data_IF_595497314646
#
_entry.id   IF_595497314646
#
_cell.length_a   1.000
_cell.length_b   1.000
_cell.length_c   1.000
_cell.angle_alpha   90.00
_cell.angle_beta   90.00
_cell.angle_gamma   90.00
#
_symmetry.space_group_name_H-M   'P 1'
#
loop_
_entity.id
_entity.type
_entity.pdbx_description
1 polymer ?
#
# COMPACT_ATOMS: atom_id res chain seq x y z
N UNK A 1 -6.84 -21.84 -15.68
CA UNK A 1 -6.71 -21.50 -14.28
C UNK A 1 -5.10 -21.80 -13.80
N UNK A 2 -4.34 -20.69 -13.33
CA UNK A 2 -3.01 -20.87 -12.85
C UNK A 2 -3.07 -21.99 -11.57
N UNK A 3 -2.37 -22.90 -11.51
CA UNK A 3 -2.12 -23.51 -10.36
C UNK A 3 -1.82 -22.91 -9.15
N UNK A 4 -1.74 -23.46 -8.22
CA UNK A 4 -1.36 -22.31 -6.66
C UNK A 4 0.41 -21.99 -6.90
N UNK A 5 1.07 -23.54 -7.13
CA UNK A 5 2.33 -23.02 -7.30
C UNK A 5 3.07 -22.81 -8.66
N UNK A 6 2.32 -22.05 -9.67
CA UNK A 6 2.44 -21.59 -10.49
C UNK A 6 2.28 -20.23 -10.49
N UNK A 7 1.00 -19.81 -9.37
CA UNK A 7 0.79 -18.30 -8.74
C UNK A 7 2.10 -18.21 -7.97
N UNK A 8 2.41 -18.34 -7.07
CA UNK A 8 3.61 -18.72 -6.26
C UNK A 8 5.24 -18.43 -6.72
N UNK A 9 4.97 -19.42 -7.95
CA UNK A 9 6.33 -18.85 -8.81
C UNK A 9 6.30 -17.60 -9.53
N UNK A 10 5.57 -17.46 -10.11
CA UNK A 10 5.12 -15.85 -11.01
C UNK A 10 5.02 -15.08 -10.26
N UNK A 11 4.84 -14.66 -8.93
CA UNK A 11 4.36 -13.62 -7.92
C UNK A 11 5.47 -13.17 -6.84
N UNK A 12 6.11 -14.56 -6.56
CA UNK A 12 7.09 -14.68 -5.56
C UNK A 12 8.29 -13.37 -5.51
N UNK A 13 8.52 -12.96 -4.35
CA UNK A 13 9.40 -11.99 -3.69
C UNK A 13 10.26 -12.60 -2.97
N UNK A 14 12.07 -11.86 -2.93
CA UNK A 14 13.04 -12.54 -2.51
C UNK A 14 13.52 -14.03 -3.23
N UNK A 15 13.83 -14.99 -2.65
CA UNK A 15 13.90 -16.42 -2.87
C UNK A 15 12.92 -17.27 -2.76
N UNK A 16 12.38 -17.65 -3.91
CA UNK A 16 11.40 -18.36 -4.01
C UNK A 16 11.56 -19.78 -3.46
N UNK A 17 10.75 -20.40 -2.27
CA UNK A 17 10.57 -21.82 -1.72
C UNK A 17 9.22 -22.39 -1.75
N UNK A 18 9.68 -23.15 -2.72
CA UNK A 18 8.61 -23.96 -3.31
C UNK A 18 7.16 -24.38 -2.29
N UNK A 19 7.33 -24.44 -1.08
CA UNK A 19 5.98 -24.56 -0.20
C UNK A 19 6.04 -23.60 1.14
N UNK A 20 6.49 -22.40 1.06
CA UNK A 20 6.81 -21.75 2.16
C UNK A 20 6.43 -20.52 1.90
N UNK A 21 5.43 -19.78 2.24
CA UNK A 21 5.07 -18.09 2.21
C UNK A 21 5.04 -17.02 3.30
N UNK A 22 6.18 -16.69 3.87
CA UNK A 22 6.46 -16.00 4.64
C UNK A 22 5.42 -14.92 4.95
N UNK A 23 5.69 -13.98 3.99
CA UNK A 23 4.75 -12.63 4.11
C UNK A 23 3.92 -13.07 3.11
N UNK A 24 2.50 -12.42 2.74
CA UNK A 24 1.99 -12.47 1.65
C UNK A 24 1.85 -10.40 1.57
N UNK A 25 1.75 -9.37 0.39
CA UNK A 25 1.48 -8.43 0.45
C UNK A 25 0.53 -8.13 -0.65
N UNK A 26 -0.86 -7.78 0.04
CA UNK A 26 -2.19 -7.77 -0.68
C UNK A 26 -2.72 -6.19 -0.83
N UNK A 27 -3.35 -6.05 -1.65
CA UNK A 27 -3.75 -4.67 -1.99
C UNK A 27 -3.68 -4.02 -3.49
N UNK A 28 -3.87 -2.95 -4.17
CA UNK A 28 -3.86 -2.28 -5.37
C UNK A 28 -2.59 -2.16 -5.81
N UNK A 29 -2.17 -1.53 -6.60
CA UNK A 29 -1.44 -0.56 -7.04
C UNK A 29 -0.21 -0.09 -6.51
N UNK A 30 -0.58 0.53 -5.48
CA UNK A 30 0.16 0.72 -4.23
C UNK A 30 1.36 0.16 -3.40
N UNK A 31 0.20 -1.16 -3.22
CA UNK A 31 0.55 -2.37 -2.84
C UNK A 31 1.53 -3.23 -3.83
N UNK A 32 1.38 -2.75 -4.90
CA UNK A 32 2.45 -3.18 -5.98
C UNK A 32 3.78 -2.49 -5.85
N UNK A 33 3.85 -1.50 -5.70
CA UNK A 33 4.87 -0.39 -5.71
C UNK A 33 5.91 -0.85 -4.52
N UNK A 34 5.40 -1.57 -3.57
CA UNK A 34 6.43 -1.56 -2.71
C UNK A 34 6.70 -3.35 -2.80
N UNK A 35 6.69 -3.78 -3.81
CA UNK A 35 7.15 -5.41 -4.36
C UNK A 35 8.44 -5.36 -4.67
N UNK A 36 9.52 -4.15 -5.24
CA UNK A 36 10.44 -4.73 -5.83
C UNK A 36 11.52 -4.39 -4.64
N UNK A 37 11.19 -3.16 -3.88
CA UNK A 37 12.09 -3.08 -2.45
C UNK A 37 12.21 -4.58 -1.27
N UNK A 38 10.83 -4.69 -0.93
CA UNK A 38 10.22 -6.25 -1.03
C UNK A 38 11.68 -7.58 -1.39
N UNK A 39 11.37 -7.07 -2.39
CA UNK A 39 12.23 -8.49 -3.16
C UNK A 39 13.52 -8.37 -3.67
N UNK A 40 14.15 -7.11 -3.43
CA UNK A 40 15.73 -6.55 -3.33
C UNK A 40 16.31 -6.70 -1.45
N UNK A 41 15.15 -6.60 -1.09
CA UNK A 41 15.58 -7.14 0.85
C UNK A 41 15.85 -8.14 0.92
N UNK A 42 14.49 -8.93 0.77
CA UNK A 42 14.51 -10.81 0.90
C UNK A 42 15.40 -11.32 0.02
N UNK A 43 15.96 -11.28 -1.02
CA UNK A 43 16.81 -12.09 -1.93
C UNK A 43 17.75 -12.53 -0.72
N UNK A 44 18.31 -11.61 -0.06
CA UNK A 44 19.80 -11.96 1.11
C UNK A 44 18.99 -12.91 2.52
N UNK A 45 17.99 -13.16 2.56
CA UNK A 45 17.05 -13.77 3.77
C UNK A 45 16.62 -15.15 3.33
N UNK A 46 15.91 -15.56 4.50
CA UNK A 46 15.63 -16.66 4.17
C UNK A 46 14.12 -17.08 4.24
N UNK A 47 13.88 -15.70 4.12
CA UNK A 47 12.13 -15.21 4.22
C UNK A 47 11.54 -15.46 2.45
N UNK A 48 10.13 -15.80 2.16
CA UNK A 48 9.72 -15.48 1.09
C UNK A 48 8.74 -14.79 1.51
N UNK A 49 8.11 -13.98 0.15
CA UNK A 49 6.65 -13.32 0.23
C UNK A 49 6.36 -13.51 -1.13
N UNK A 50 4.84 -12.80 -1.31
CA UNK A 50 3.89 -13.59 -2.18
C UNK A 50 3.49 -12.30 -2.35
N UNK A 51 2.98 -11.80 -3.49
CA UNK A 51 2.36 -10.77 -4.38
C UNK A 51 0.86 -10.93 -4.44
N UNK A 52 0.41 -10.13 -4.14
CA UNK A 52 -1.38 -10.61 -4.97
C UNK A 52 -2.22 -9.14 -4.66
N UNK A 53 -1.85 -8.15 -6.15
CA UNK A 53 -2.36 -7.50 -6.27
C UNK A 53 -3.26 -7.00 -7.35
N UNK A 54 -3.77 -5.81 -7.23
CA UNK A 54 -5.35 -5.99 -8.28
C UNK A 54 -5.17 -4.39 -8.03
N UNK A 55 -4.55 -3.94 -9.08
CA UNK A 55 -4.84 -2.51 -9.74
C UNK A 55 -6.38 -1.55 -9.55
N UNK A 56 -6.25 -0.60 -8.77
CA UNK A 56 -7.48 0.11 -8.23
C UNK A 56 -8.80 -0.43 -7.67
N UNK A 57 -8.47 -1.85 -7.17
CA UNK A 57 -9.29 -2.69 -6.70
C UNK A 57 -9.11 -2.07 -5.10
N UNK A 58 -10.36 -1.74 -4.02
CA UNK A 58 -10.18 -2.24 -2.78
C UNK A 58 -10.10 -3.38 -2.48
N UNK A 59 -9.40 -3.20 -0.82
CA UNK A 59 -8.88 -4.88 -0.28
C UNK A 59 -9.94 -5.40 0.38
N UNK A 60 -10.80 -5.41 0.05
CA UNK A 60 -12.18 -6.12 0.21
C UNK A 60 -13.17 -6.92 -0.29
N UNK A 61 -13.99 -7.91 0.23
CA UNK A 61 -14.66 -8.66 -1.12
C UNK A 61 -16.29 -8.03 -1.43
N UNK A 62 -17.14 -7.37 -0.62
CA UNK A 62 -17.95 -7.17 -0.23
C UNK A 62 -18.43 -5.39 -0.29
N UNK A 63 -17.18 -4.86 -1.07
CA UNK A 63 -17.13 -3.38 -1.51
C UNK A 63 -16.92 -3.45 -3.35
N UNK A 64 -17.19 -2.47 -4.38
CA UNK A 64 -16.60 -2.11 -5.26
C UNK A 64 -16.10 -0.64 -5.99
N UNK A 65 -15.01 -0.82 -6.38
CA UNK A 65 -14.24 0.83 -6.93
C UNK A 65 -15.16 0.99 -8.05
N UNK A 66 -16.09 2.38 -8.19
CA UNK A 66 -16.90 2.76 -9.47
C UNK A 66 -15.96 3.89 -9.93
N UNK A 67 -15.23 3.55 -11.06
CA UNK A 67 -14.93 5.12 -11.75
C UNK A 67 -15.78 5.06 -12.71
N UNK A 68 -16.21 6.55 -12.86
CA UNK A 68 -17.50 6.93 -13.71
C UNK A 68 -17.00 7.15 -15.09
N UNK A 69 -17.84 6.41 -16.32
CA UNK A 69 -19.01 5.75 -15.75
C UNK A 69 -19.02 4.04 -15.66
N UNK A 70 -17.24 3.79 -15.20
CA UNK A 70 -16.65 2.31 -15.28
C UNK A 70 -16.43 1.47 -13.89
N UNK A 71 -17.55 0.68 -13.58
CA UNK A 71 -17.47 -0.13 -12.08
C UNK A 71 -15.99 -1.61 -13.12
N UNK A 72 -15.41 -1.31 -11.40
CA UNK A 72 -14.15 -2.41 -11.25
C UNK A 72 -15.06 -3.81 -11.39
N UNK A 73 -15.57 -4.53 -11.73
CA UNK A 73 -17.02 -5.75 -11.34
C UNK A 73 -15.86 -6.81 -10.99
N UNK A 74 -14.46 -6.68 -11.81
CA UNK A 74 -13.32 -8.13 -10.87
C UNK A 74 -13.01 -7.95 -9.31
N UNK A 75 -13.40 -6.77 -8.88
CA UNK A 75 -12.30 -6.26 -8.16
C UNK A 75 -13.07 -6.88 -5.93
N UNK A 76 -14.49 -7.87 -6.44
CA UNK A 76 -14.47 -8.63 -5.22
C UNK A 76 -14.19 -10.05 -5.52
N UNK A 77 -14.01 -10.35 -6.90
CA UNK A 77 -13.71 -11.70 -7.05
C UNK A 77 -11.94 -11.58 -6.63
N UNK A 78 -11.58 -10.81 -7.08
CA UNK A 78 -9.93 -11.12 -7.08
C UNK A 78 -9.76 -10.64 -5.23
N UNK A 79 -10.60 -10.11 -4.76
CA UNK A 79 -10.21 -10.07 -2.73
C UNK A 79 -10.47 -11.17 -2.77
N UNK A 80 -11.75 -12.38 -3.06
CA UNK A 80 -11.83 -13.20 -2.64
C UNK A 80 -10.98 -14.70 -2.65
N UNK A 81 -10.31 -14.48 -3.98
CA UNK A 81 -9.30 -15.37 -4.47
C UNK A 81 -8.41 -15.10 -3.85
N UNK A 82 -7.90 -13.95 -3.08
CA UNK A 82 -6.66 -13.23 -2.12
C UNK A 82 -6.97 -13.79 -1.10
N UNK A 83 -8.21 -13.98 -0.13
CA UNK A 83 -8.55 -14.41 0.86
C UNK A 83 -8.10 -16.18 1.02
N UNK A 84 -8.55 -16.36 0.04
CA UNK A 84 -8.49 -17.78 -0.46
C UNK A 84 -6.93 -18.57 -0.11
N UNK A 85 -6.27 -17.96 -1.14
CA UNK A 85 -4.41 -17.97 -1.33
C UNK A 85 -4.33 -17.69 0.05
N UNK A 86 -4.48 -16.62 1.31
CA UNK A 86 -3.93 -16.16 2.19
C UNK A 86 -4.28 -17.34 3.42
N UNK A 87 -5.81 -17.83 3.29
CA UNK A 87 -6.23 -18.96 4.06
C UNK A 87 -5.26 -20.57 3.94
N UNK A 88 -4.92 -20.21 2.36
CA UNK A 88 -4.22 -21.69 2.57
C UNK A 88 -2.22 -21.64 2.41
N UNK A 89 -2.14 -20.68 2.29
CA UNK A 89 -0.46 -20.55 2.81
C UNK A 89 -0.11 -20.01 4.25
N UNK A 90 -0.97 -19.46 4.75
CA UNK A 90 -0.96 -19.63 6.27
C UNK A 90 0.29 -18.32 6.39
N UNK A 91 0.61 -17.49 6.30
CA UNK A 91 1.67 -17.10 6.18
C UNK A 91 1.89 -16.55 7.65
N UNK A 92 3.30 -15.90 8.20
CA UNK A 92 3.45 -15.08 9.04
C UNK A 92 2.87 -13.54 9.35
N UNK A 93 3.35 -13.15 8.15
CA UNK A 93 2.54 -11.51 8.27
C UNK A 93 1.44 -11.59 6.88
N UNK A 94 0.25 -11.02 6.95
CA UNK A 94 -0.22 -10.37 5.75
C UNK A 94 0.04 -8.63 6.18
N UNK A 95 0.25 -8.37 4.96
CA UNK A 95 0.76 -7.08 4.88
C UNK A 95 -0.19 -6.26 3.74
N UNK A 96 -1.08 -5.16 4.22
CA UNK A 96 -1.80 -4.79 3.28
C UNK A 96 -1.79 -2.93 3.17
N UNK A 97 -1.63 -2.78 2.21
CA UNK A 97 -1.58 -1.42 1.34
C UNK A 97 -2.22 -1.33 0.42
N UNK A 98 -2.80 0.22 0.14
CA UNK A 98 -3.85 0.49 -0.93
C UNK A 98 -3.88 2.24 -0.91
N UNK A 99 -4.12 3.03 -2.12
CA UNK A 99 -4.85 3.95 -2.16
C UNK A 99 -5.81 4.57 -1.26
N UNK A 100 -5.96 4.73 0.30
CA UNK A 100 -6.46 5.14 1.20
C UNK A 100 -7.38 6.40 0.78
N UNK A 101 -6.91 7.14 0.79
CA UNK A 101 -6.63 8.53 0.32
C UNK A 101 -8.16 8.53 -1.05
N UNK A 102 -7.56 7.99 -1.69
CA UNK A 102 -8.81 8.66 -2.56
C UNK A 102 -9.55 7.49 -3.01
N UNK A 103 -9.79 6.16 -2.15
CA UNK A 103 -10.83 5.72 -1.98
C UNK A 103 -12.07 6.53 -0.85
N UNK A 104 -11.27 7.07 0.37
CA UNK A 104 -12.24 7.93 1.46
C UNK A 104 -12.37 9.49 0.43
N UNK A 105 -11.75 9.83 -0.34
CA UNK A 105 -11.90 11.45 -0.64
C UNK A 105 -13.07 11.57 -2.29
N UNK A 106 -12.41 10.62 -2.55
CA UNK A 106 -13.32 10.30 -3.85
C UNK A 106 -12.87 11.25 -5.26
N UNK A 107 -12.09 11.96 -5.18
CA UNK A 107 -11.48 13.00 -6.05
C UNK A 107 -10.08 12.73 -5.75
N UNK A 108 -9.52 13.25 -6.75
CA UNK A 108 -7.69 13.05 -7.83
C UNK A 108 -7.46 14.14 -6.18
N UNK A 109 -5.69 13.86 -5.93
CA UNK A 109 -4.99 14.95 -5.25
C UNK A 109 -4.51 15.94 -5.89
N UNK A 110 -4.62 16.92 -5.03
CA UNK A 110 -4.06 18.63 -5.37
C UNK A 110 -3.39 18.95 -4.33
N UNK A 111 -2.33 19.23 -4.36
CA UNK A 111 -1.19 19.76 -3.28
C UNK A 111 -0.94 21.06 -2.98
N UNK A 112 -1.88 21.72 -3.55
CA UNK A 112 -2.31 23.22 -3.55
C UNK A 112 -1.37 23.78 -4.09
N UNK A 113 0.24 23.64 -4.75
CA UNK A 113 1.12 24.56 -5.14
C UNK A 113 1.43 24.12 -6.76
N UNK A 114 0.36 23.85 -7.13
CA UNK A 114 0.39 23.41 -8.98
C UNK A 114 0.51 22.35 -9.06
N UNK A 115 0.89 21.05 -8.61
CA UNK A 115 0.34 19.58 -8.53
C UNK A 115 -0.95 19.00 -7.96
N UNK A 116 -1.36 18.90 -9.40
CA UNK A 116 -2.70 18.48 -9.76
C UNK A 116 -3.02 17.57 -11.07
N UNK A 117 -3.31 15.69 -9.61
CA UNK A 117 -3.60 14.46 -10.36
C UNK A 117 -4.73 14.77 -11.35
N UNK A 118 -4.65 14.05 -12.64
CA UNK A 118 -5.30 14.06 -13.69
C UNK A 118 -6.18 12.88 -13.40
N UNK A 119 -7.85 12.75 -13.97
CA UNK A 119 -8.49 11.33 -13.95
C UNK A 119 -9.82 11.78 -12.86
N UNK A 120 -9.99 11.14 -13.42
CA UNK A 120 -12.16 11.06 -12.95
C UNK A 120 -12.14 10.80 -11.69
N UNK A 121 -13.04 11.38 -11.20
CA UNK A 121 -13.70 10.89 -9.38
C UNK A 121 -14.38 9.42 -9.05
N UNK A 122 -13.81 8.89 -8.08
CA UNK A 122 -14.60 7.47 -7.57
C UNK A 122 -15.14 7.22 -6.70
N UNK A 123 -15.90 6.17 -6.60
CA UNK A 123 -17.23 5.93 -5.50
C UNK A 123 -16.57 4.59 -4.71
N UNK A 124 -16.84 3.97 -3.63
CA UNK A 124 -16.63 2.86 -3.06
C UNK A 124 -18.26 2.55 -2.84
N UNK A 125 -18.57 1.52 -3.63
CA UNK A 125 -20.19 1.40 -3.27
C UNK A 125 -20.03 -0.10 -2.66
N UNK A 126 -20.82 -0.21 -1.80
CA UNK A 126 -21.20 -1.52 -0.97
C UNK A 126 -22.25 -2.36 -2.18
N UNK A 127 -21.46 -3.57 -2.39
CA UNK A 127 -22.32 -4.63 -3.54
C UNK A 127 -23.67 -5.37 -2.90
N UNK A 128 -23.74 -5.14 -1.74
CA UNK A 128 -25.18 -5.73 -1.25
C UNK A 128 -26.41 -5.06 -1.87
N UNK A 129 -26.58 -3.62 -1.28
CA UNK A 129 -27.29 -2.69 -2.14
C UNK A 129 -27.25 -1.75 -3.26
N UNK A 130 -26.10 -1.77 -3.83
CA UNK A 130 -25.43 -0.72 -4.67
C UNK A 130 -25.62 0.52 -4.16
N UNK A 131 -25.45 0.98 -2.74
CA UNK A 131 -25.12 2.22 -1.89
C UNK A 131 -23.82 2.89 -2.64
N UNK A 132 -23.71 4.34 -2.79
CA UNK A 132 -22.12 4.89 -2.14
C UNK A 132 -21.78 4.41 -1.05
N UNK A 133 -21.24 4.10 -0.27
CA UNK A 133 -20.50 4.36 1.11
C UNK A 133 -19.71 6.32 0.97
N UNK A 134 -20.62 6.83 1.51
CA UNK A 134 -20.16 8.18 2.52
C UNK A 134 -18.47 7.63 3.05
N UNK A 135 -17.90 8.70 3.29
CA UNK A 135 -16.55 8.81 4.34
C UNK A 135 -16.59 8.20 5.57
N UNK A 136 -17.57 8.02 6.34
CA UNK A 136 -18.12 7.75 7.65
C UNK A 136 -18.17 6.23 7.33
N UNK A 137 -19.50 5.83 6.59
CA UNK A 137 -19.20 4.48 5.92
C UNK A 137 -18.80 3.71 5.82
N UNK A 138 -17.87 4.25 5.52
CA UNK A 138 -16.21 3.97 4.66
C UNK A 138 -15.47 3.23 5.63
N UNK A 139 -15.39 4.14 6.70
CA UNK A 139 -14.73 3.75 7.58
C UNK A 139 -14.34 2.82 8.49
N UNK A 140 -16.03 3.33 9.36
CA UNK A 140 -17.02 1.59 9.97
C UNK A 140 -17.08 0.51 9.49
N UNK A 141 -16.86 0.55 7.96
CA UNK A 141 -16.99 -0.83 6.97
C UNK A 141 -15.59 -1.16 7.18
N UNK A 142 -14.38 -0.73 7.12
CA UNK A 142 -13.18 -1.11 7.12
C UNK A 142 -12.47 -1.93 8.08
N UNK A 143 -12.89 -0.51 9.67
CA UNK A 143 -12.60 -1.06 10.84
C UNK A 143 -13.66 -2.43 11.33
N UNK A 144 -14.81 -2.52 10.58
CA UNK A 144 -14.97 -3.98 11.17
C UNK A 144 -14.27 -5.13 10.35
N UNK A 145 -14.28 -4.88 9.25
CA UNK A 145 -13.90 -5.88 8.17
C UNK A 145 -12.45 -6.32 8.36
N UNK A 146 -11.46 -5.01 8.94
CA UNK A 146 -10.29 -5.77 9.53
C UNK A 146 -9.95 -5.98 10.47
N UNK A 147 -11.34 -5.80 11.87
CA UNK A 147 -11.38 -6.46 12.85
C UNK A 147 -11.55 -7.83 12.74
N UNK A 148 -12.75 -7.89 11.65
CA UNK A 148 -12.97 -9.51 12.04
C UNK A 148 -11.93 -10.37 11.36
N UNK A 149 -11.14 -9.72 10.22
CA UNK A 149 -10.07 -9.89 9.39
C UNK A 149 -8.92 -10.81 10.46
N UNK A 150 -8.69 -10.04 11.14
CA UNK A 150 -7.44 -10.12 12.26
C UNK A 150 -7.70 -10.96 13.26
N UNK A 151 -8.97 -11.00 13.89
CA UNK A 151 -9.54 -12.46 14.49
C UNK A 151 -9.23 -13.44 13.67
N UNK A 152 -9.81 -13.70 12.42
CA UNK A 152 -9.43 -15.16 11.34
C UNK A 152 -8.34 -15.14 11.32
N UNK A 153 -7.06 -14.25 11.15
CA UNK A 153 -5.84 -14.88 11.38
C UNK A 153 -5.21 -14.94 12.38
N UNK A 154 -5.61 -14.02 13.72
CA UNK A 154 -4.99 -14.64 14.60
C UNK A 154 -5.29 -16.43 15.25
N UNK A 155 -6.35 -17.11 14.26
CA UNK A 155 -6.21 -18.26 14.83
C UNK A 155 -5.26 -19.25 13.89
N UNK A 156 -4.58 -18.77 13.08
CA UNK A 156 -3.51 -19.55 11.75
C UNK A 156 -1.90 -18.60 12.51
N UNK A 157 -2.42 -17.71 13.50
CA UNK A 157 -0.92 -17.36 13.74
C UNK A 157 -0.31 -16.56 12.43
N UNK A 158 -1.06 -15.53 12.01
CA UNK A 158 -0.81 -14.99 11.00
C UNK A 158 -1.16 -13.23 11.62
N UNK A 159 -0.01 -12.86 11.70
CA UNK A 159 -0.23 -11.23 12.07
C UNK A 159 -0.55 -10.42 11.10
N UNK A 160 -1.55 -9.20 11.18
CA UNK A 160 -2.39 -8.80 10.41
C UNK A 160 -1.85 -7.25 9.97
N UNK A 161 -0.77 -6.53 9.37
CA UNK A 161 0.11 -5.47 9.33
C UNK A 161 -1.26 -4.39 7.97
N UNK A 162 -0.80 -3.24 8.48
CA UNK A 162 -1.64 -2.51 7.64
C UNK A 162 -0.80 -1.21 7.17
N UNK A 163 -0.38 -0.34 6.27
CA UNK A 163 0.70 0.70 5.97
C UNK A 163 -0.42 1.37 5.62
N UNK A 164 -0.29 2.42 6.38
CA UNK A 164 -1.15 3.85 6.28
C UNK A 164 -0.83 4.66 4.76
N UNK A 165 -1.58 5.74 4.41
CA UNK A 165 -1.34 6.30 2.97
C UNK A 165 0.03 6.81 2.74
N UNK A 166 0.15 6.07 1.74
CA UNK A 166 2.07 6.53 1.40
C UNK A 166 1.52 8.22 0.72
N UNK A 167 2.48 9.07 0.75
CA UNK A 167 2.13 10.42 0.51
C UNK A 167 1.81 10.34 -0.90
N UNK A 168 1.18 10.83 -1.37
CA UNK A 168 1.22 11.44 -2.71
C UNK A 168 1.86 12.83 -2.90
N UNK A 169 1.81 12.94 -4.09
CA UNK A 169 3.31 14.18 -5.01
C UNK A 169 1.78 15.00 -5.60
N UNK A 170 1.21 14.63 -6.41
CA UNK A 170 0.23 15.26 -7.08
C UNK A 170 1.07 15.82 -8.41
N UNK A 171 2.31 16.19 -8.85
CA UNK A 171 3.38 16.35 -9.92
C UNK A 171 3.54 14.68 -10.21
N UNK A 172 3.79 14.45 -11.76
CA UNK A 172 4.83 13.75 -12.46
C UNK A 172 6.10 13.88 -11.65
N UNK A 173 6.31 13.53 -10.89
CA UNK A 173 7.66 13.82 -9.46
C UNK A 173 9.15 13.86 -10.74
N UNK A 174 8.82 12.11 -11.53
CA UNK A 174 10.29 12.27 -12.75
C UNK A 174 10.21 13.58 -13.44
N UNK A 175 9.14 14.39 -13.77
CA UNK A 175 9.74 15.58 -14.59
C UNK A 175 9.44 16.53 -14.04
N UNK A 176 8.82 16.90 -12.61
CA UNK A 176 9.32 17.84 -11.60
C UNK A 176 10.70 17.70 -11.24
N UNK A 177 11.23 16.76 -11.16
CA UNK A 177 12.79 17.06 -10.67
C UNK A 177 13.75 17.06 -11.47
N UNK A 178 13.05 16.79 -12.83
CA UNK A 178 14.65 17.45 -14.37
C UNK A 178 14.10 18.71 -14.40
N UNK A 179 12.81 19.26 -14.26
CA UNK A 179 12.91 20.95 -14.18
C UNK A 179 13.72 21.87 -13.59
N UNK A 180 13.72 20.83 -11.94
CA UNK A 180 13.92 21.22 -10.96
C UNK A 180 16.04 21.53 -11.31
N UNK A 181 16.12 20.56 -11.58
CA UNK A 181 17.95 20.12 -11.97
C UNK A 181 17.91 21.42 -13.20
N UNK A 182 17.50 21.64 -14.01
CA UNK A 182 17.47 22.65 -15.16
C UNK A 182 17.62 23.80 -14.43
N UNK A 183 16.54 23.96 -13.59
CA UNK A 183 16.46 25.47 -13.32
C UNK A 183 17.41 25.66 -11.93
N UNK A 184 18.39 25.08 -11.84
CA UNK A 184 19.60 24.76 -11.05
C UNK A 184 18.85 25.33 -9.54
N UNK A 185 17.40 24.81 -9.27
CA UNK A 185 16.71 24.47 -7.44
C UNK A 185 17.90 23.39 -6.80
N UNK A 186 17.88 24.04 -5.77
CA UNK A 186 18.87 23.12 -5.09
C UNK A 186 17.70 22.35 -4.29
N UNK A 187 16.43 22.73 -4.22
CA UNK A 187 15.53 22.18 -3.05
C UNK A 187 15.10 20.75 -3.95
N UNK A 188 14.72 19.77 -2.52
CA UNK A 188 14.09 18.73 -3.12
C UNK A 188 12.38 18.63 -3.66
N UNK A 189 11.97 18.40 -4.33
CA UNK A 189 10.83 18.08 -4.95
C UNK A 189 9.80 17.16 -3.63
N UNK A 190 8.99 18.28 -3.02
CA UNK A 190 8.37 17.70 -1.74
C UNK A 190 6.90 18.42 -1.44
N UNK A 191 6.02 17.56 -0.74
CA UNK A 191 4.31 18.08 -0.87
C UNK A 191 4.63 18.79 0.76
N UNK A 192 3.52 19.76 0.81
CA UNK A 192 3.55 19.97 2.58
C UNK A 192 3.13 19.24 3.44
N UNK A 193 3.38 18.41 4.34
CA UNK A 193 2.91 17.91 5.08
C UNK A 193 1.65 18.32 5.92
N UNK A 194 1.55 19.23 6.01
CA UNK A 194 -0.23 19.31 6.43
C UNK A 194 -1.37 19.21 5.35
N UNK A 195 -0.70 19.13 3.87
CA UNK A 195 -1.63 18.94 3.28
C UNK A 195 -1.88 17.46 2.76
N UNK A 196 -1.00 16.55 3.30
CA UNK A 196 -0.65 15.16 3.55
C UNK A 196 -2.06 14.67 4.42
N UNK A 197 -1.62 15.29 5.72
CA UNK A 197 -2.60 15.17 6.75
C UNK A 197 -3.55 15.88 7.13
N UNK A 198 -4.09 16.52 5.79
CA UNK A 198 -5.57 17.04 5.55
C UNK A 198 -6.51 15.94 4.74
N UNK A 199 -5.32 15.46 3.64
CA UNK A 199 -6.18 14.74 2.86
C UNK A 199 -5.95 13.04 3.38
N UNK A 200 -5.34 12.65 4.51
CA UNK A 200 -5.87 11.42 5.23
C UNK A 200 -6.05 11.41 6.33
N UNK A 201 -7.46 12.77 6.68
CA UNK A 201 -7.87 12.86 7.59
C UNK A 201 -8.91 11.62 8.29
N UNK A 202 -9.33 10.78 7.42
CA UNK A 202 -10.47 10.09 7.40
C UNK A 202 -9.96 9.13 7.42
N UNK A 203 -8.76 8.32 6.75
CA UNK A 203 -7.76 7.05 6.74
C UNK A 203 -7.62 7.21 7.88
N UNK A 204 -6.76 8.26 8.45
CA UNK A 204 -6.21 8.24 9.70
C UNK A 204 -6.66 7.95 10.91
N UNK A 205 -7.89 8.37 10.79
CA UNK A 205 -8.72 8.36 12.28
C UNK A 205 -9.35 6.71 12.00
N UNK A 206 -9.74 6.17 11.13
CA UNK A 206 -9.83 4.73 10.50
C UNK A 206 -8.53 3.63 11.10
N UNK A 207 -7.07 4.29 10.65
CA UNK A 207 -6.19 3.52 11.30
C UNK A 207 -6.04 3.43 13.17
N UNK A 208 -5.84 5.12 13.31
CA UNK A 208 -6.00 5.18 14.96
C UNK A 208 -7.25 4.19 15.81
N UNK A 209 -8.00 4.18 15.33
CA UNK A 209 -9.67 2.57 15.74
C UNK A 209 -8.73 1.55 16.01
N UNK A 210 -8.01 1.14 14.56
CA UNK A 210 -7.67 -0.04 14.79
C UNK A 210 -6.42 -0.63 15.08
N UNK A 211 -5.37 0.61 15.57
CA UNK A 211 -4.47 0.19 16.65
C UNK A 211 -4.64 -0.14 17.67
N UNK A 212 -6.00 -0.37 18.27
CA UNK A 212 -6.38 -0.67 19.70
C UNK A 212 -7.06 -2.67 19.38
N UNK A 213 -7.15 -2.61 18.14
CA UNK A 213 -7.40 -3.93 17.85
C UNK A 213 -6.10 -5.10 17.82
N UNK A 214 -6.32 -6.12 18.42
CA UNK A 214 -5.51 -7.18 19.11
C UNK A 214 -5.23 -8.23 17.48
N UNK A 215 -4.05 -8.12 17.26
CA UNK A 215 -3.46 -9.07 15.94
C UNK A 215 -3.12 -7.88 14.60
N UNK A 216 -3.33 -6.27 15.12
CA UNK A 216 -3.39 -5.80 14.49
C UNK A 216 -2.53 -5.19 14.62
N UNK A 217 -0.95 -4.67 13.41
CA UNK A 217 0.34 -4.34 13.44
C UNK A 217 0.06 -2.71 12.29
N UNK A 218 -0.16 -1.32 12.87
CA UNK A 218 0.18 -0.30 12.21
C UNK A 218 1.35 -0.08 11.49
N UNK A 219 1.76 0.10 10.42
CA UNK A 219 2.98 0.93 9.85
C UNK A 219 2.98 2.17 9.35
N UNK A 220 3.00 3.41 9.96
CA UNK A 220 2.81 4.98 9.51
C UNK A 220 4.08 5.36 8.50
N UNK A 221 3.37 5.13 6.78
CA UNK A 221 4.01 5.66 6.08
C UNK A 221 5.18 6.97 5.87
N UNK A 222 4.34 7.70 6.86
CA UNK A 222 4.56 8.86 7.07
C UNK A 222 5.95 9.09 7.54
N UNK A 223 6.20 8.51 8.18
CA UNK A 223 7.54 8.18 9.25
C UNK A 223 8.71 7.41 8.11
N UNK A 224 8.71 7.09 6.95
CA UNK A 224 9.39 6.63 5.46
C UNK A 224 9.94 7.85 4.92
N UNK A 225 9.19 8.67 4.96
CA UNK A 225 8.71 9.96 3.68
C UNK A 225 8.68 11.52 4.17
N UNK A 226 8.24 11.88 5.01
CA UNK A 226 8.03 12.98 5.93
C UNK A 226 8.96 13.04 7.03
N UNK A 227 9.30 14.63 7.73
CA UNK A 227 9.58 14.81 8.43
C UNK A 227 8.88 15.87 8.90
N UNK A 228 8.76 17.03 9.98
CA UNK A 228 8.16 17.87 10.64
C UNK A 228 6.99 18.71 10.09
N UNK A 229 7.38 19.61 8.47
CA UNK A 229 6.74 20.12 7.67
C UNK A 229 6.59 19.74 6.12
N UNK A 230 7.33 18.44 5.80
CA UNK A 230 7.67 18.38 4.28
C UNK A 230 7.29 16.64 4.00
N UNK A 231 6.51 16.30 3.23
CA UNK A 231 6.61 15.02 2.63
C UNK A 231 7.41 14.99 1.55
N UNK A 232 8.60 14.36 1.52
CA UNK A 232 9.68 14.40 0.45
C UNK A 232 9.15 13.55 -0.58
N UNK A 233 9.45 14.31 -1.87
CA UNK A 233 9.24 12.90 -2.96
C UNK A 233 10.40 12.82 -4.16
N UNK A 234 11.80 13.28 -3.72
CA UNK A 234 12.59 13.02 -4.22
C UNK A 234 13.65 12.90 -2.71
N UNK A 235 14.88 12.24 -3.16
CA UNK A 235 16.56 12.66 -2.33
C UNK A 235 16.96 12.51 -3.19
N UNK A 236 18.27 13.38 -3.09
CA UNK A 236 19.06 13.86 -4.02
C UNK A 236 18.42 13.75 -5.60
N UNK A 237 17.87 14.74 -5.52
CA UNK A 237 16.74 14.83 -6.84
C UNK A 237 16.36 13.57 -7.60
N UNK A 238 16.77 12.76 -6.90
CA UNK A 238 15.93 11.11 -7.35
C UNK A 238 14.60 10.73 -7.06
N UNK A 239 14.05 10.41 -7.83
CA UNK A 239 12.56 10.35 -7.70
C UNK A 239 12.29 9.19 -6.89
N UNK A 240 11.37 9.01 -5.47
CA UNK A 240 10.98 8.40 -4.80
C UNK A 240 9.19 7.87 -5.59
N UNK A 241 8.91 7.95 -5.90
CA UNK A 241 7.85 8.09 -7.30
C UNK A 241 8.10 7.81 -8.77
N UNK A 242 7.15 7.01 -9.20
CA UNK A 242 7.60 6.67 -10.58
C UNK A 242 6.52 7.50 -11.81
N UNK A 243 5.57 8.55 -11.06
CA UNK A 243 4.71 9.11 -11.12
C UNK A 243 4.00 10.29 -10.46
N UNK A 244 2.83 10.13 -9.82
CA UNK A 244 2.38 11.23 -9.27
C UNK A 244 1.99 10.71 -7.77
N UNK A 245 1.85 9.52 -7.73
CA UNK A 245 1.75 8.76 -6.45
C UNK A 245 2.00 7.29 -6.21
N UNK A 246 2.19 6.51 -7.39
CA UNK A 246 3.05 4.99 -7.61
C UNK A 246 4.22 5.37 -6.44
N UNK A 247 5.31 4.69 -6.32
CA UNK A 247 6.67 4.64 -5.76
C UNK A 247 7.29 3.98 -6.55
N UNK A 248 8.44 4.59 -7.27
CA UNK A 248 9.63 4.02 -8.12
C UNK A 248 10.41 2.92 -7.08
N UNK A 249 11.39 2.19 -7.86
CA UNK A 249 12.30 1.16 -7.27
C UNK A 249 13.23 1.64 -6.26
N UNK A 250 13.46 3.18 -6.02
CA UNK A 250 14.05 3.87 -4.71
C UNK A 250 12.81 4.23 -3.82
N UNK A 251 11.78 4.46 -4.00
CA UNK A 251 10.99 4.68 -2.80
C UNK A 251 10.30 3.22 -2.10
N UNK A 252 10.40 2.25 -3.26
CA UNK A 252 10.28 0.56 -2.68
C UNK A 252 11.23 0.87 -1.96
N UNK A 253 12.45 0.82 -1.93
CA UNK A 253 13.74 0.52 -1.33
C UNK A 253 13.74 0.96 -0.35
N UNK A 254 13.36 2.24 -0.25
CA UNK A 254 13.30 3.03 1.14
C UNK A 254 12.06 2.37 2.24
N UNK A 255 11.00 1.86 1.68
CA UNK A 255 9.73 1.70 2.43
C UNK A 255 10.41 0.02 2.86
N UNK A 256 10.73 -1.03 1.85
CA UNK A 256 10.96 -1.77 2.98
C UNK A 256 11.87 -2.21 3.76
N UNK A 257 12.84 -1.76 4.10
CA UNK A 257 13.39 -1.77 5.64
C UNK A 257 12.62 -1.35 6.59
N UNK A 258 12.41 -0.52 6.23
CA UNK A 258 11.44 0.43 7.38
C UNK A 258 10.08 -0.37 7.77
N UNK A 259 9.49 -0.83 7.07
CA UNK A 259 8.54 -2.40 7.21
C UNK A 259 8.62 -3.45 7.62
N UNK A 260 9.80 -3.70 7.48
CA UNK A 260 10.35 -5.42 7.88
C UNK A 260 10.75 -4.83 9.26
N UNK A 261 11.66 -3.71 9.83
CA UNK A 261 12.36 -3.82 10.81
C UNK A 261 11.05 -3.54 11.66
N UNK A 262 9.94 -2.78 11.65
CA UNK A 262 8.72 -2.82 12.62
C UNK A 262 8.40 -4.28 12.98
N UNK A 263 8.40 -5.31 11.87
CA UNK A 263 7.91 -6.54 11.89
C UNK A 263 8.94 -7.41 13.12
N UNK A 264 10.17 -6.98 13.74
CA UNK A 264 11.13 -7.35 14.36
C UNK A 264 11.87 -8.34 13.12
N UNK A 265 12.03 -7.55 11.99
CA UNK A 265 12.65 -8.61 10.75
C UNK A 265 13.67 -7.80 10.46
N UNK A 266 14.95 -8.34 10.84
CA UNK A 266 16.69 -7.72 10.75
C UNK A 266 17.58 -8.00 9.25
N UNK A 267 17.78 -7.43 8.68
CA UNK A 267 18.96 -8.01 8.03
C UNK A 267 19.59 -8.55 8.43
N UNK A 268 19.98 -10.26 8.47
CA UNK A 268 21.49 -11.09 8.83
C UNK A 268 22.27 -10.56 7.66
N UNK A 269 23.13 -9.87 7.93
CA UNK A 269 24.36 -9.24 7.81
C UNK A 269 24.93 -10.91 7.53
N UNK A 270 25.06 -11.67 6.47
CA UNK A 270 26.46 -12.77 6.60
C UNK A 270 27.60 -11.96 5.67
N UNK A 271 28.37 -11.20 6.86
CA UNK A 271 29.83 -11.09 6.49
C UNK A 271 30.30 -12.53 6.13
N UNK A 272 30.35 -12.08 4.51
CA UNK A 272 31.02 -12.88 3.69
C UNK A 272 32.64 -12.23 4.32
N UNK A 273 33.28 -13.44 5.01
CA UNK A 273 34.34 -13.60 5.13
C UNK A 273 35.36 -13.97 3.87
#
# INVERSE_FOLDING_TARGET
MKTLESLQKSCALGKWAAQRTDIIIWGDSHAAGLAYGFHQHLKNTSLSALQLTANGCPVAPNVIRQDNPKKRINCPKNAQKALGIIKELHPKYLIINARWALQFESVRFDNGVGGVESGDSISIVDIANGKKLTKYELASYYIEYFTQLAAKLALQNTKLVLITQIPEAGWNVPNKSIRFIQQRNHDEVATLRSVYEQRNLWPSQMFEELKAVENIHIVNAADIYCDAEYCYNTENKIPYYADDDHLSMLGSQKAAPYILKSLGIEERVTKVH
#
